data_IF_455934817500
#
_entry.id   IF_455934817500
#
_cell.length_a   1.000
_cell.length_b   1.000
_cell.length_c   1.000
_cell.angle_alpha   90.00
_cell.angle_beta   90.00
_cell.angle_gamma   90.00
#
_symmetry.space_group_name_H-M   'P 1'
#
loop_
_entity.id
_entity.type
_entity.pdbx_description
1 polymer ?
#
# COMPACT_ATOMS: atom_id res chain seq x y z
N UNK A 1 13.94 -8.81 -9.92
CA UNK A 1 14.00 -8.52 -11.68
C UNK A 1 14.65 -6.29 -11.44
N UNK A 2 15.33 -6.28 -11.98
CA UNK A 2 16.14 -5.01 -11.70
C UNK A 2 14.99 -4.65 -12.69
N UNK A 3 14.77 -2.91 -11.88
CA UNK A 3 13.88 -2.08 -12.66
C UNK A 3 14.27 -0.82 -13.38
N UNK A 4 14.30 -0.53 -14.31
CA UNK A 4 15.04 1.06 -14.50
C UNK A 4 14.61 1.96 -14.43
N UNK A 5 14.84 3.47 -13.54
CA UNK A 5 14.62 4.61 -13.29
C UNK A 5 14.18 5.56 -14.86
N UNK A 6 13.45 6.35 -14.49
CA UNK A 6 12.93 7.77 -15.27
C UNK A 6 13.08 8.93 -14.14
N UNK A 7 13.69 9.53 -15.27
CA UNK A 7 13.51 11.34 -14.01
C UNK A 7 12.63 11.81 -13.70
N UNK A 8 11.51 11.28 -12.22
CA UNK A 8 11.06 12.28 -12.25
C UNK A 8 10.85 13.37 -11.41
N UNK A 9 10.91 14.46 -12.23
CA UNK A 9 10.12 15.84 -11.61
C UNK A 9 9.59 15.86 -10.27
N UNK A 10 10.69 16.24 -9.26
CA UNK A 10 9.68 16.38 -8.07
C UNK A 10 9.07 17.27 -7.94
N UNK A 11 6.99 16.71 -8.28
CA UNK A 11 6.72 17.59 -7.58
C UNK A 11 5.86 17.50 -6.44
N UNK A 12 5.60 19.32 -5.78
CA UNK A 12 4.69 19.23 -4.47
C UNK A 12 3.90 18.29 -4.20
N UNK A 13 3.58 17.74 -3.37
CA UNK A 13 2.97 16.63 -2.58
C UNK A 13 1.84 17.52 -2.12
N UNK A 14 1.62 18.74 -1.63
CA UNK A 14 0.80 19.15 -1.22
C UNK A 14 0.08 20.42 -2.41
N UNK A 15 -1.55 20.37 -2.04
CA UNK A 15 -2.38 21.07 -2.80
C UNK A 15 -3.71 20.76 -2.08
N UNK A 16 -4.66 21.39 -2.47
CA UNK A 16 -6.33 21.54 -1.94
C UNK A 16 -6.93 20.64 -2.65
N UNK A 17 -6.69 20.25 -3.84
CA UNK A 17 -7.22 19.34 -4.84
C UNK A 17 -7.32 18.16 -4.58
N UNK A 18 -8.62 17.46 -4.24
CA UNK A 18 -9.09 15.95 -3.88
C UNK A 18 -8.05 15.42 -5.33
N UNK A 19 -6.91 14.59 -4.74
CA UNK A 19 -6.10 13.72 -5.81
C UNK A 19 -6.69 12.31 -6.01
N UNK A 20 -6.86 12.40 -7.47
CA UNK A 20 -7.69 11.35 -8.38
C UNK A 20 -6.39 10.34 -8.19
N UNK A 21 -6.41 9.63 -8.57
CA UNK A 21 -5.15 8.14 -8.06
C UNK A 21 -5.34 8.05 -9.85
N UNK A 22 -6.53 8.30 -10.88
CA UNK A 22 -6.78 7.95 -12.25
C UNK A 22 -5.71 9.13 -12.62
N UNK A 23 -6.35 10.49 -12.48
CA UNK A 23 -5.34 11.64 -13.04
C UNK A 23 -3.95 11.01 -12.55
N UNK A 24 -3.52 10.95 -11.63
CA UNK A 24 -1.87 10.74 -10.94
C UNK A 24 -1.36 9.63 -12.05
N UNK A 25 -2.17 8.20 -12.29
CA UNK A 25 -1.70 7.92 -12.97
C UNK A 25 -1.18 7.59 -14.60
N UNK A 26 -2.20 8.31 -15.37
CA UNK A 26 -2.18 9.25 -16.90
C UNK A 26 -1.75 10.26 -16.91
N UNK A 27 -0.78 11.16 -15.71
CA UNK A 27 0.42 11.86 -15.90
C UNK A 27 1.48 11.00 -15.86
N UNK A 28 1.71 10.55 -14.54
CA UNK A 28 3.17 9.11 -14.93
C UNK A 28 3.22 8.68 -16.22
N UNK A 29 2.28 8.46 -16.63
CA UNK A 29 2.07 7.26 -18.09
C UNK A 29 2.90 8.20 -19.01
N UNK A 30 2.44 9.39 -19.43
CA UNK A 30 2.43 10.48 -19.90
C UNK A 30 3.54 10.79 -19.76
N UNK A 31 4.73 11.34 -18.56
CA UNK A 31 5.94 11.32 -18.52
C UNK A 31 6.88 10.55 -18.60
N UNK A 32 6.45 9.75 -18.63
CA UNK A 32 7.59 8.39 -19.59
C UNK A 32 8.35 8.21 -20.85
N UNK A 33 9.40 8.47 -20.86
CA UNK A 33 10.21 8.66 -21.84
C UNK A 33 11.35 7.24 -21.90
N UNK A 34 11.59 7.47 -23.08
CA UNK A 34 12.89 6.41 -23.42
C UNK A 34 14.50 6.29 -22.89
N UNK A 35 14.91 5.66 -22.31
CA UNK A 35 16.05 6.26 -21.16
C UNK A 35 16.62 4.79 -20.82
N UNK A 36 17.87 4.89 -20.76
CA UNK A 36 19.08 3.35 -20.35
C UNK A 36 17.98 3.36 -18.89
N UNK A 37 18.07 2.22 -19.05
CA UNK A 37 17.85 1.01 -17.63
C UNK A 37 19.06 1.60 -16.54
N UNK A 38 18.28 1.78 -14.98
CA UNK A 38 19.21 2.27 -14.36
C UNK A 38 18.70 1.87 -12.92
N UNK A 39 19.21 1.83 -11.57
CA UNK A 39 18.83 1.02 -10.16
C UNK A 39 18.57 2.02 -9.17
N UNK A 40 17.41 2.01 -9.14
CA UNK A 40 16.54 3.13 -8.68
C UNK A 40 15.91 2.80 -7.04
N UNK A 41 15.81 3.72 -5.96
CA UNK A 41 15.41 2.82 -4.83
C UNK A 41 13.83 2.29 -4.79
N UNK A 42 13.22 2.09 -3.68
CA UNK A 42 12.03 0.88 -3.40
C UNK A 42 11.73 0.22 -4.94
N UNK A 43 12.89 -1.14 -4.90
CA UNK A 43 12.74 -2.06 -5.74
C UNK A 43 11.90 -3.25 -5.06
N UNK A 44 11.06 -3.28 -4.03
CA UNK A 44 10.78 -4.22 -3.02
C UNK A 44 9.33 -3.96 -3.08
N UNK A 45 8.54 -4.78 -3.06
CA UNK A 45 7.04 -4.49 -2.50
C UNK A 45 6.81 -5.69 -1.33
N UNK A 46 5.84 -5.71 -0.44
CA UNK A 46 6.01 -6.52 0.32
C UNK A 46 5.28 -7.61 -0.06
N UNK A 47 3.52 -7.37 -0.28
CA UNK A 47 2.91 -8.33 -1.26
C UNK A 47 2.90 -8.00 -2.81
N UNK A 48 3.21 -8.78 -3.75
CA UNK A 48 2.45 -8.98 -5.02
C UNK A 48 1.42 -9.92 -5.35
N UNK A 49 0.43 -9.28 -5.84
CA UNK A 49 -0.89 -10.02 -6.38
C UNK A 49 -0.87 -10.06 -7.69
N UNK A 50 -1.19 -11.04 -8.44
CA UNK A 50 -1.01 -10.98 -9.82
C UNK A 50 -2.78 -11.57 -10.07
N UNK A 51 -3.59 -10.97 -10.40
CA UNK A 51 -4.80 -11.51 -11.42
C UNK A 51 -4.81 -12.11 -12.64
N UNK A 52 -5.80 -12.79 -12.68
CA UNK A 52 -6.18 -14.02 -13.63
C UNK A 52 -5.91 -12.80 -15.19
N UNK A 53 -6.57 -11.85 -15.35
CA UNK A 53 -7.00 -10.98 -16.20
C UNK A 53 -5.62 -10.03 -16.94
N UNK A 54 -4.44 -10.36 -16.02
CA UNK A 54 -3.32 -9.45 -15.74
C UNK A 54 -2.88 -8.28 -15.04
N UNK A 55 -3.92 -8.35 -14.10
CA UNK A 55 -3.70 -6.73 -13.43
C UNK A 55 -2.45 -7.49 -12.43
N UNK A 56 -1.75 -6.74 -11.94
CA UNK A 56 -1.09 -6.76 -10.88
C UNK A 56 -0.95 -5.77 -10.08
N UNK A 57 -1.04 -6.23 -8.64
CA UNK A 57 -1.07 -5.15 -7.73
C UNK A 57 -0.13 -5.54 -6.75
N UNK A 58 0.43 -4.53 -6.18
CA UNK A 58 1.10 -4.15 -5.15
C UNK A 58 0.87 -3.10 -4.11
N UNK A 59 1.42 -4.35 -3.17
CA UNK A 59 1.40 -3.54 -1.57
C UNK A 59 2.35 -3.17 -0.45
N UNK A 60 2.30 -2.15 -0.38
CA UNK A 60 3.25 -1.71 1.06
C UNK A 60 2.33 -1.84 2.35
N UNK A 61 3.03 -2.37 3.58
CA UNK A 61 2.51 -2.99 4.52
C UNK A 61 2.24 -1.77 5.51
N UNK A 62 1.67 -1.16 6.53
CA UNK A 62 2.25 0.01 7.16
C UNK A 62 1.64 -0.36 8.33
N UNK A 63 2.08 0.15 9.56
CA UNK A 63 1.48 0.31 11.13
C UNK A 63 0.12 1.32 10.49
N UNK A 64 -1.29 1.17 11.19
CA UNK A 64 -2.40 1.32 10.96
C UNK A 64 -2.55 3.00 11.28
N UNK A 65 -1.60 3.57 12.40
CA UNK A 65 -1.71 5.16 12.81
C UNK A 65 -0.01 5.75 11.81
N UNK A 66 0.02 5.67 10.69
CA UNK A 66 1.06 6.54 10.13
C UNK A 66 1.26 7.88 10.29
N UNK A 67 2.16 8.89 10.33
CA UNK A 67 1.87 10.08 10.63
C UNK A 67 1.85 10.33 9.18
N UNK A 68 1.74 12.44 9.01
CA UNK A 68 1.81 12.45 8.05
C UNK A 68 3.23 12.38 7.17
N UNK A 69 4.09 12.71 7.53
CA UNK A 69 5.33 12.54 6.94
C UNK A 69 5.82 11.44 6.52
N UNK A 70 4.98 10.32 7.09
CA UNK A 70 5.31 9.03 6.46
C UNK A 70 4.08 8.65 5.13
N UNK A 71 2.94 9.31 5.46
CA UNK A 71 2.26 8.86 4.38
C UNK A 71 2.18 9.67 3.28
N UNK A 72 2.91 11.00 3.27
CA UNK A 72 3.77 11.57 2.67
C UNK A 72 4.95 10.65 1.45
N UNK A 73 5.61 10.34 2.14
CA UNK A 73 6.77 9.42 1.50
C UNK A 73 6.31 8.15 1.03
N UNK A 74 4.97 7.13 1.83
CA UNK A 74 4.29 6.55 0.90
C UNK A 74 3.55 6.09 -0.30
N UNK A 75 3.01 7.82 -0.21
CA UNK A 75 2.26 8.05 -1.64
C UNK A 75 3.69 8.37 -2.61
N UNK A 76 4.68 8.49 -2.37
CA UNK A 76 5.68 8.74 -3.37
C UNK A 76 6.37 7.21 -3.67
N UNK A 77 6.56 6.80 -2.86
CA UNK A 77 6.76 4.92 -3.23
C UNK A 77 5.63 4.29 -4.05
N UNK A 78 4.48 4.54 -3.45
CA UNK A 78 3.37 3.77 -4.89
C UNK A 78 3.31 4.18 -6.10
N UNK A 79 3.74 6.32 -6.62
CA UNK A 79 3.42 6.54 -7.07
C UNK A 79 4.79 6.01 -8.37
N UNK A 80 5.78 6.27 -7.76
CA UNK A 80 6.98 5.76 -7.72
C UNK A 80 7.20 3.84 -8.75
N UNK A 81 6.10 3.60 -7.77
CA UNK A 81 6.17 2.21 -8.43
C UNK A 81 4.74 1.54 -9.98
N UNK A 82 4.26 2.28 -10.16
CA UNK A 82 3.60 3.19 -10.83
C UNK A 82 4.35 3.38 -12.19
N UNK A 83 5.24 4.49 -12.08
CA UNK A 83 6.24 4.65 -12.91
C UNK A 83 7.42 3.97 -13.53
N UNK A 84 7.92 3.04 -12.39
CA UNK A 84 9.34 1.98 -12.57
C UNK A 84 8.32 0.63 -13.46
N UNK A 85 7.22 0.59 -12.90
CA UNK A 85 6.08 -0.84 -14.08
C UNK A 85 6.12 -0.30 -15.69
N UNK A 86 5.42 0.62 -15.59
CA UNK A 86 4.95 1.78 -16.93
C UNK A 86 6.19 1.64 -17.63
N UNK A 87 7.57 1.76 -17.42
CA UNK A 87 8.70 2.34 -18.03
C UNK A 87 9.36 0.91 -18.33
N UNK A 88 8.91 -0.09 -17.85
CA UNK A 88 9.02 -1.76 -18.15
C UNK A 88 7.95 -1.95 -19.81
N UNK A 89 6.77 -1.63 -19.28
CA UNK A 89 5.47 -1.83 -20.13
C UNK A 89 4.75 -0.87 -19.87
N UNK A 90 4.55 0.25 -20.94
CA UNK A 90 3.76 1.21 -21.03
C UNK A 90 2.29 0.78 -20.92
N UNK A 91 1.41 -0.51 -21.41
CA UNK A 91 0.30 -1.02 -21.15
C UNK A 91 0.06 -2.18 -19.87
N UNK A 92 1.01 -2.18 -19.08
CA UNK A 92 0.49 -2.78 -18.07
C UNK A 92 -0.32 -2.39 -17.17
N UNK A 93 -1.28 -3.53 -16.38
CA UNK A 93 -2.56 -2.66 -15.80
C UNK A 93 -1.65 -2.75 -14.18
N UNK A 94 -1.67 -1.98 -13.28
CA UNK A 94 -0.92 -2.00 -12.27
C UNK A 94 -1.95 -1.38 -11.35
N UNK A 95 -1.68 -1.67 -10.12
CA UNK A 95 -2.52 -1.20 -9.10
C UNK A 95 -1.44 -0.65 -7.76
N UNK A 96 -1.44 0.54 -7.01
CA UNK A 96 -0.49 0.23 -5.59
C UNK A 96 -1.33 0.85 -5.03
N UNK A 97 -1.31 0.24 -3.86
CA UNK A 97 -2.12 0.34 -2.58
C UNK A 97 -1.36 0.15 -1.39
N UNK A 98 -1.85 0.84 -0.42
CA UNK A 98 -1.08 0.32 1.29
C UNK A 98 -2.27 -0.73 2.02
N UNK A 99 -1.35 -1.54 2.73
CA UNK A 99 -2.27 -2.84 3.38
C UNK A 99 -1.85 -2.30 4.74
N UNK A 100 -3.18 -2.08 5.11
CA UNK A 100 -3.37 -1.91 6.95
C UNK A 100 -3.60 -3.32 7.40
N UNK A 101 -2.96 -3.55 8.26
CA UNK A 101 -2.87 -5.18 8.55
C UNK A 101 -4.79 -5.42 9.93
N UNK A 102 -4.60 -4.16 10.62
CA UNK A 102 -6.10 -4.18 11.34
C UNK A 102 -6.76 -2.30 10.87
N UNK A 103 -7.90 -2.34 11.34
CA UNK A 103 -8.42 -1.53 12.39
C UNK A 103 -8.28 -0.94 13.69
N UNK A 104 -7.85 0.62 14.09
CA UNK A 104 -7.20 -0.01 15.73
C UNK A 104 -8.07 1.02 15.82
N UNK A 105 -9.54 0.70 15.53
CA UNK A 105 -10.90 2.51 15.84
C UNK A 105 -11.91 0.97 16.00
N UNK A 106 -12.10 0.01 15.59
CA UNK A 106 -12.82 -0.73 15.51
C UNK A 106 -13.74 -0.86 16.63
N UNK A 107 -15.28 -0.77 16.68
CA UNK A 107 -16.38 -0.70 15.56
C UNK A 107 -16.05 -0.31 14.44
N UNK A 108 -15.32 1.22 14.94
CA UNK A 108 -16.16 2.42 13.97
C UNK A 108 -15.14 2.47 12.72
N UNK A 109 -15.50 2.68 11.55
CA UNK A 109 -14.59 2.93 10.52
C UNK A 109 -12.99 3.99 10.61
N UNK A 110 -11.92 2.54 9.68
CA UNK A 110 -10.69 3.52 9.92
C UNK A 110 -11.31 4.89 9.24
N UNK A 111 -10.76 5.43 10.58
CA UNK A 111 -10.85 7.38 10.15
C UNK A 111 -9.59 7.97 10.56
N UNK A 112 -8.54 8.24 9.96
CA UNK A 112 -7.31 9.23 10.34
C UNK A 112 -7.42 9.92 9.74
N UNK A 113 -7.15 11.30 10.51
CA UNK A 113 -7.43 12.65 10.11
C UNK A 113 -6.08 13.26 9.33
N UNK A 114 -4.99 12.51 9.36
CA UNK A 114 -3.68 12.46 8.50
C UNK A 114 -3.55 11.57 7.41
N UNK A 115 -4.78 10.73 7.00
CA UNK A 115 -5.01 10.60 5.46
C UNK A 115 -5.25 12.06 4.59
N UNK A 116 -5.88 12.58 5.22
CA UNK A 116 -6.57 14.29 4.30
C UNK A 116 -6.91 13.27 3.13
N UNK A 117 -6.72 14.49 1.98
CA UNK A 117 -7.41 13.85 0.55
C UNK A 117 -6.33 13.36 -0.44
N UNK A 118 -5.11 12.85 0.02
CA UNK A 118 -3.62 12.29 -0.33
C UNK A 118 -4.15 10.62 -0.83
N UNK A 119 -5.04 10.11 -0.03
CA UNK A 119 -5.40 8.48 -1.03
C UNK A 119 -6.83 8.64 -0.91
N UNK A 120 -7.20 8.46 -2.14
CA UNK A 120 -8.18 7.79 -2.59
C UNK A 120 -8.98 6.61 -1.95
N UNK A 121 -10.23 6.12 -1.73
CA UNK A 121 -10.79 4.99 -0.80
C UNK A 121 -10.25 4.33 -1.85
N UNK A 122 -9.66 3.01 -2.87
CA UNK A 122 -9.12 2.58 -3.19
C UNK A 122 -7.23 2.50 -3.42
N UNK A 123 -7.01 3.24 -2.34
CA UNK A 123 -5.33 3.51 -2.54
C UNK A 123 -4.97 2.99 -0.57
N UNK A 124 -5.88 2.44 0.36
CA UNK A 124 -5.72 1.83 1.49
C UNK A 124 -7.23 0.65 1.91
N UNK A 125 -6.16 -0.13 1.95
CA UNK A 125 -7.23 -1.62 2.20
C UNK A 125 -6.75 -2.15 3.79
N UNK A 126 -7.52 -2.21 4.79
CA UNK A 126 -7.49 -2.08 5.95
C UNK A 126 -8.55 -3.01 6.54
N UNK A 127 -7.77 -3.88 7.21
CA UNK A 127 -7.76 -5.19 7.87
C UNK A 127 -8.74 -6.28 6.78
N UNK A 128 -9.98 -6.52 7.01
CA UNK A 128 -10.81 -7.42 6.16
C UNK A 128 -10.37 -6.98 4.79
N UNK A 129 -10.80 -6.01 4.44
CA UNK A 129 -10.27 -5.67 2.70
C UNK A 129 -9.19 -6.12 2.61
N UNK A 130 -8.25 -6.14 3.42
CA UNK A 130 -6.53 -5.92 2.94
C UNK A 130 -6.41 -7.61 2.79
N UNK A 131 -6.85 -8.15 3.93
CA UNK A 131 -6.54 -9.80 4.40
C UNK A 131 -7.41 -10.63 2.91
N UNK A 132 -8.85 -10.18 2.59
CA UNK A 132 -9.60 -11.05 1.70
C UNK A 132 -9.38 -10.39 0.20
N UNK A 133 -8.44 -9.87 0.18
CA UNK A 133 -8.04 -8.97 -1.00
C UNK A 133 -7.01 -10.14 -1.59
N UNK A 134 -6.13 -10.32 -0.66
CA UNK A 134 -4.91 -10.85 -0.72
C UNK A 134 -4.92 -12.90 -0.95
N UNK A 135 -6.06 -13.12 -0.58
CA UNK A 135 -6.38 -14.09 -0.17
C UNK A 135 -7.35 -14.72 -1.25
N UNK A 136 -7.93 -13.75 -1.90
CA UNK A 136 -9.20 -14.07 -2.58
C UNK A 136 -10.59 -14.77 -2.05
N UNK A 137 -10.09 -14.52 -0.83
CA UNK A 137 -11.22 -15.27 0.15
C UNK A 137 -12.34 -14.61 1.01
N UNK A 138 -13.27 -14.77 2.30
CA UNK A 138 -13.56 -13.99 3.33
C UNK A 138 -12.62 -14.88 4.67
N UNK A 139 -11.63 -14.79 4.72
CA UNK A 139 -10.91 -15.15 5.45
C UNK A 139 -10.19 -14.45 7.10
N UNK A 140 -11.16 -12.95 6.97
CA UNK A 140 -10.42 -12.18 8.20
C UNK A 140 -11.24 -12.45 9.53
N UNK A 141 -11.93 -12.87 9.55
CA UNK A 141 -13.33 -13.82 10.82
C UNK A 141 -12.04 -14.84 11.16
N UNK A 142 -11.76 -15.71 10.33
CA UNK A 142 -10.92 -16.86 11.29
C UNK A 142 -10.08 -16.63 11.46
N UNK A 143 -9.39 -15.86 10.71
CA UNK A 143 -8.16 -15.11 11.43
C UNK A 143 -8.24 -14.48 12.28
N UNK A 144 -9.44 -13.42 13.02
CA UNK A 144 -9.39 -13.16 14.21
C UNK A 144 -9.64 -14.07 15.50
N UNK A 145 -10.37 -15.13 14.57
CA UNK A 145 -10.40 -16.24 15.56
C UNK A 145 -9.39 -16.80 16.12
N UNK A 146 -8.30 -17.28 15.07
CA UNK A 146 -7.02 -17.72 15.70
C UNK A 146 -5.83 -16.69 16.31
N UNK A 147 -6.51 -15.57 16.13
CA UNK A 147 -5.55 -14.40 17.07
C UNK A 147 -6.09 -14.24 18.60
N UNK A 148 -7.20 -15.08 18.45
CA UNK A 148 -8.10 -14.85 19.76
C UNK A 148 -7.49 -15.99 20.60
N UNK A 149 -7.56 -17.49 19.90
CA UNK A 149 -7.02 -18.60 20.64
C UNK A 149 -5.92 -18.55 21.03
N UNK A 150 -4.84 -18.10 20.54
CA UNK A 150 -3.31 -18.08 20.44
C UNK A 150 -3.54 -16.56 21.07
N UNK A 151 -3.91 -15.63 21.22
CA UNK A 151 -3.63 -14.71 22.76
C UNK A 151 -3.89 -15.59 23.94
N UNK A 152 -4.98 -16.19 24.59
CA UNK A 152 -5.28 -16.55 25.28
C UNK A 152 -4.66 -17.49 25.53
N UNK A 153 -3.93 -18.56 24.48
CA UNK A 153 -2.92 -19.66 25.27
C UNK A 153 -1.63 -19.02 25.43
N UNK A 154 -1.17 -17.98 24.85
CA UNK A 154 0.08 -17.30 25.67
C UNK A 154 -0.14 -16.05 26.82
N UNK A 155 -1.53 -15.79 26.98
CA UNK A 155 -2.10 -14.80 27.75
C UNK A 155 -1.04 -15.00 29.12
N UNK A 156 -0.98 -15.33 29.48
CA UNK A 156 0.30 -15.86 31.26
C UNK A 156 1.74 -15.36 30.83
N UNK A 157 2.11 -16.42 29.59
CA UNK A 157 3.57 -16.40 29.86
C UNK A 157 3.82 -14.40 29.09
N UNK A 158 3.01 -13.63 28.43
CA UNK A 158 3.16 -12.43 28.00
C UNK A 158 3.18 -11.88 29.68
N UNK A 159 2.36 -11.83 30.02
CA UNK A 159 2.06 -11.28 31.44
C UNK A 159 3.00 -11.40 32.35
N UNK A 160 3.95 -12.48 32.12
CA UNK A 160 5.20 -12.63 33.33
C UNK A 160 6.52 -11.97 32.66
N UNK A 161 6.71 -12.04 31.14
CA UNK A 161 7.59 -11.25 30.29
C UNK A 161 7.24 -9.55 30.67
N UNK A 162 6.12 -9.30 30.84
CA UNK A 162 5.43 -7.71 30.92
C UNK A 162 5.73 -6.92 32.23
N UNK A 163 5.85 -8.10 33.09
CA UNK A 163 6.50 -7.68 34.68
C UNK A 163 7.93 -6.84 34.69
N UNK A 164 8.59 -7.44 33.95
CA UNK A 164 9.84 -7.14 33.82
C UNK A 164 10.17 -5.64 33.59
#
# INVERSE_FOLDING_TARGET
>A
MCFGYISFKNRKIFGSDIRNKEIEFEEIKKSIQKGKPSEGPDKRVDVFVKKSDGTEVYFDITSPKPNIKEFVALKKKLLRWIGLRLSTNKNAKIITALGLPYNPYHPEPYNRWTKGNMYDSNQLMVGQDFWNFVSGENIYDEFIEIFEEVGEELRDKIKEIAKK
#
